data_IF_641945877685
#
_entry.id   IF_641945877685
#
_cell.length_a   1.000
_cell.length_b   1.000
_cell.length_c   1.000
_cell.angle_alpha   90.00
_cell.angle_beta   90.00
_cell.angle_gamma   90.00
#
_symmetry.space_group_name_H-M   'P 1'
#
loop_
_entity.id
_entity.type
_entity.pdbx_description
1 polymer ?
#
# COMPACT_ATOMS: atom_id res chain seq x y z
N UNK A 1 -15.75 -18.41 36.32
CA UNK A 1 -16.28 -17.20 35.76
C UNK A 1 -14.99 -16.07 35.27
N UNK A 2 -14.49 -15.39 34.57
CA UNK A 2 -13.09 -14.97 34.58
C UNK A 2 -12.73 -13.40 34.88
N UNK A 3 -13.68 -13.50 35.85
CA UNK A 3 -13.34 -12.04 37.01
C UNK A 3 -13.26 -10.75 36.15
N UNK A 4 -13.79 -10.60 34.90
CA UNK A 4 -13.70 -8.98 34.07
C UNK A 4 -14.82 -8.76 34.21
N UNK A 5 -15.12 -7.48 33.88
CA UNK A 5 -16.45 -6.31 33.28
C UNK A 5 -16.37 -6.54 31.94
N UNK A 6 -17.29 -7.03 30.91
CA UNK A 6 -17.67 -7.22 30.03
C UNK A 6 -18.03 -5.91 29.46
N UNK A 7 -17.70 -5.32 28.61
CA UNK A 7 -18.06 -4.02 28.06
C UNK A 7 -19.79 -4.26 27.47
N UNK A 8 -19.74 -5.69 26.98
CA UNK A 8 -21.09 -6.07 26.03
C UNK A 8 -22.50 -6.01 27.71
N UNK A 9 -21.89 -6.27 28.59
CA UNK A 9 -23.22 -6.12 29.11
C UNK A 9 -23.94 -5.04 29.40
N UNK A 10 -23.42 -4.18 28.81
CA UNK A 10 -24.01 -2.49 28.46
C UNK A 10 -25.31 -2.55 27.58
N UNK A 11 -25.05 -3.34 26.93
CA UNK A 11 -26.39 -3.75 25.34
C UNK A 11 -28.01 -3.88 26.48
N UNK A 12 -27.22 -5.59 27.57
CA UNK A 12 -28.57 -5.78 28.29
C UNK A 12 -29.16 -5.03 29.26
N UNK A 13 -27.87 -4.16 30.03
CA UNK A 13 -28.66 -3.04 30.80
C UNK A 13 -29.70 -2.16 29.96
N UNK A 14 -28.79 -1.51 28.88
CA UNK A 14 -30.05 -0.44 28.20
C UNK A 14 -31.19 -1.06 27.85
N UNK A 15 -31.17 -2.16 27.08
CA UNK A 15 -32.82 -3.32 27.18
C UNK A 15 -33.28 -3.25 28.56
N UNK A 16 -33.14 -3.71 29.27
CA UNK A 16 -33.63 -3.46 30.74
C UNK A 16 -34.29 -1.94 31.25
N UNK A 17 -33.71 -0.82 30.65
CA UNK A 17 -34.27 0.63 30.97
C UNK A 17 -35.23 1.01 29.77
N UNK A 18 -35.70 0.14 29.19
CA UNK A 18 -36.43 0.45 27.92
C UNK A 18 -35.90 1.11 26.75
N UNK A 19 -34.70 1.03 26.60
CA UNK A 19 -34.44 1.40 25.59
C UNK A 19 -34.08 0.95 24.33
N UNK A 20 -34.19 1.51 22.96
CA UNK A 20 -33.87 0.68 22.04
C UNK A 20 -32.10 0.43 21.40
N UNK A 21 -31.90 -0.49 20.64
CA UNK A 21 -30.25 -0.56 20.04
C UNK A 21 -30.76 -0.91 19.03
N UNK A 22 -30.30 -0.06 17.98
CA UNK A 22 -29.74 0.19 16.77
C UNK A 22 -28.84 -0.67 15.99
N UNK A 23 -29.01 -1.66 15.20
CA UNK A 23 -27.84 -2.37 14.58
C UNK A 23 -27.06 -2.23 13.61
N UNK A 24 -26.25 -1.83 13.18
CA UNK A 24 -25.99 -1.45 11.84
C UNK A 24 -24.77 -2.34 11.33
N UNK A 25 -24.65 -2.99 9.97
CA UNK A 25 -23.84 -3.52 9.15
C UNK A 25 -22.53 -3.09 8.25
N UNK A 26 -21.26 -3.66 7.97
CA UNK A 26 -20.16 -3.05 7.54
C UNK A 26 -20.40 -3.42 5.94
N UNK A 27 -19.62 -2.83 4.99
CA UNK A 27 -19.94 -2.66 4.08
C UNK A 27 -18.95 -3.91 3.51
N UNK A 28 -18.08 -4.36 4.14
CA UNK A 28 -17.06 -5.36 3.97
C UNK A 28 -16.36 -6.14 5.31
N UNK A 29 -16.73 -7.39 5.58
CA UNK A 29 -16.53 -8.12 6.36
C UNK A 29 -15.08 -8.27 6.74
N UNK A 30 -13.98 -7.70 6.44
CA UNK A 30 -12.82 -7.75 6.87
C UNK A 30 -12.81 -6.40 7.69
N UNK A 31 -13.50 -5.08 7.28
CA UNK A 31 -13.55 -3.78 8.26
C UNK A 31 -14.16 -4.47 9.92
N UNK A 32 -14.61 -5.67 10.12
CA UNK A 32 -14.81 -5.92 11.65
C UNK A 32 -13.81 -6.92 11.70
N UNK A 33 -13.03 -7.73 11.20
CA UNK A 33 -12.38 -8.69 11.73
C UNK A 33 -11.21 -8.39 12.36
N UNK A 34 -10.88 -9.30 13.89
CA UNK A 34 -9.92 -8.30 14.72
C UNK A 34 -8.87 -9.74 14.46
N UNK A 35 -8.01 -8.87 14.90
CA UNK A 35 -6.59 -9.86 14.73
C UNK A 35 -6.12 -10.79 16.77
N UNK A 36 -6.28 -11.94 16.43
CA UNK A 36 -5.32 -12.35 18.07
C UNK A 36 -4.01 -13.04 17.67
N UNK A 37 -3.83 -13.30 16.27
CA UNK A 37 -2.56 -14.09 15.66
C UNK A 37 -2.08 -13.71 14.16
N UNK A 38 -0.55 -14.00 13.89
CA UNK A 38 0.01 -13.63 12.55
C UNK A 38 -0.50 -13.96 11.42
N UNK A 39 -1.27 -15.30 11.80
CA UNK A 39 -2.35 -15.81 10.54
C UNK A 39 -3.43 -14.85 9.81
N UNK A 40 -4.19 -14.36 11.10
CA UNK A 40 -5.16 -13.36 11.14
C UNK A 40 -4.75 -11.85 10.15
N UNK A 41 -3.35 -11.58 10.66
CA UNK A 41 -2.56 -10.37 10.36
C UNK A 41 -2.11 -10.80 9.14
N UNK A 42 -1.84 -11.43 8.95
CA UNK A 42 -1.51 -11.51 7.01
C UNK A 42 -2.31 -11.59 6.81
N UNK A 43 -4.01 -12.11 6.30
CA UNK A 43 -4.70 -12.29 5.71
C UNK A 43 -4.99 -10.92 5.66
N UNK A 44 -5.27 -9.99 6.56
CA UNK A 44 -5.70 -8.95 6.48
C UNK A 44 -4.91 -8.18 5.88
N UNK A 45 -3.62 -8.06 5.83
CA UNK A 45 -2.88 -7.65 5.22
C UNK A 45 -2.99 -7.74 3.37
N UNK A 46 -2.99 -9.35 2.92
CA UNK A 46 -3.59 -8.90 1.75
C UNK A 46 -4.57 -8.64 1.53
N UNK A 47 -5.78 -8.57 1.78
CA UNK A 47 -6.98 -7.76 1.62
C UNK A 47 -6.80 -6.45 1.54
N UNK A 48 -6.22 -5.83 2.53
CA UNK A 48 -5.66 -4.39 2.40
C UNK A 48 -4.69 -4.21 0.98
N UNK A 49 -3.93 -4.85 0.70
CA UNK A 49 -3.25 -4.73 -0.36
C UNK A 49 -3.90 -4.60 -1.34
N UNK A 50 -4.81 -5.80 -2.03
CA UNK A 50 -5.64 -6.14 -2.90
C UNK A 50 -6.53 -4.54 -3.04
N UNK A 51 -6.81 -4.47 -1.73
CA UNK A 51 -7.77 -3.03 -2.17
C UNK A 51 -6.72 -1.55 -2.77
N UNK A 52 -5.65 -1.61 -2.17
CA UNK A 52 -5.08 -0.25 -2.61
C UNK A 52 -4.33 -0.63 -4.20
N UNK A 53 -3.99 -2.12 -4.84
CA UNK A 53 -3.87 -2.50 -6.10
C UNK A 53 -5.21 -2.25 -6.59
N UNK A 54 -6.42 -2.91 -6.41
CA UNK A 54 -7.35 -2.34 -7.15
C UNK A 54 -7.57 -0.45 -7.27
N UNK A 55 -7.59 -0.03 -6.26
CA UNK A 55 -7.47 1.55 -6.84
C UNK A 55 -7.22 2.15 -7.84
N UNK A 56 -5.36 1.50 -7.49
CA UNK A 56 -4.34 2.43 -8.05
C UNK A 56 -4.51 1.91 -9.84
N UNK A 57 -5.44 0.63 -10.08
CA UNK A 57 -5.80 0.09 -11.47
C UNK A 57 -6.14 0.88 -12.18
N UNK A 58 -7.72 1.13 -11.15
CA UNK A 58 -8.93 1.93 -11.61
C UNK A 58 -8.82 3.35 -11.60
N UNK A 59 -7.54 4.07 -11.04
CA UNK A 59 -6.79 5.10 -11.14
C UNK A 59 -5.92 5.22 -12.36
N UNK A 60 -5.59 3.66 -13.18
CA UNK A 60 -4.75 4.37 -14.55
C UNK A 60 -3.34 3.94 -14.49
N UNK A 61 -3.13 3.42 -13.10
CA UNK A 61 -1.66 2.70 -13.00
C UNK A 61 -1.62 1.56 -13.86
N UNK A 62 -1.05 0.89 -14.13
CA UNK A 62 -0.57 -0.48 -14.47
C UNK A 62 0.22 -1.40 -14.01
N UNK A 63 -0.64 -2.19 -13.44
CA UNK A 63 0.17 -2.87 -12.29
C UNK A 63 0.07 -4.28 -12.93
N UNK A 64 1.05 -4.90 -13.51
CA UNK A 64 1.47 -6.54 -14.07
C UNK A 64 0.87 -7.44 -13.93
N UNK A 65 0.82 -7.75 -12.14
CA UNK A 65 0.24 -8.30 -11.28
C UNK A 65 0.00 -7.84 -9.92
N UNK A 66 -1.65 -7.62 -9.60
CA UNK A 66 -2.19 -6.76 -8.42
C UNK A 66 -1.71 -7.88 -7.13
N UNK A 67 -1.42 -8.77 -7.15
CA UNK A 67 -0.85 -9.70 -6.10
C UNK A 67 0.16 -9.84 -5.66
N UNK A 68 0.81 -9.41 -6.99
CA UNK A 68 2.19 -8.86 -6.49
C UNK A 68 2.81 -7.82 -6.48
N UNK A 69 2.01 -6.97 -5.67
CA UNK A 69 2.30 -5.48 -5.39
C UNK A 69 2.28 -5.08 -4.13
N UNK A 70 2.73 -4.23 -3.82
CA UNK A 70 2.59 -3.72 -1.75
C UNK A 70 2.52 -2.47 -1.76
N UNK A 71 2.31 -1.83 -1.09
CA UNK A 71 2.09 -0.14 -0.96
C UNK A 71 2.39 -0.23 0.48
N UNK A 72 3.28 -0.19 0.91
CA UNK A 72 3.49 0.74 2.68
C UNK A 72 3.44 2.31 3.28
N UNK A 73 2.32 2.77 2.80
CA UNK A 73 2.24 4.36 2.72
C UNK A 73 1.44 5.67 1.57
N UNK A 74 2.31 6.60 0.87
CA UNK A 74 1.40 6.85 -0.37
C UNK A 74 2.10 6.90 -1.35
N UNK A 75 1.37 6.46 -2.36
CA UNK A 75 1.89 6.89 -3.81
C UNK A 75 1.18 7.74 -4.39
N UNK A 76 1.92 8.55 -4.98
CA UNK A 76 1.36 9.95 -6.04
C UNK A 76 1.69 9.31 -7.26
N UNK A 77 1.30 9.52 -8.31
CA UNK A 77 1.51 8.95 -9.64
C UNK A 77 0.72 9.88 -10.61
N UNK A 78 1.51 9.91 -11.83
CA UNK A 78 1.37 10.59 -13.20
C UNK A 78 0.38 9.50 -13.74
N UNK A 79 0.23 9.61 -15.24
CA UNK A 79 -0.22 8.97 -16.18
C UNK A 79 0.56 8.31 -16.56
N UNK A 80 -0.11 7.14 -16.97
CA UNK A 80 0.84 5.84 -18.19
C UNK A 80 1.85 5.30 -17.38
N UNK A 81 1.63 4.90 -15.93
CA UNK A 81 3.26 4.55 -15.00
C UNK A 81 2.20 3.14 -14.91
N UNK A 82 3.77 1.74 -15.25
CA UNK A 82 3.54 0.81 -15.46
C UNK A 82 4.88 0.24 -13.87
N UNK A 83 4.13 -0.50 -13.79
CA UNK A 83 4.92 -1.26 -12.21
C UNK A 83 4.44 -2.93 -12.82
N UNK A 84 5.64 -3.50 -12.76
CA UNK A 84 6.14 -4.63 -12.97
C UNK A 84 5.75 -5.61 -11.46
N UNK A 85 5.92 -6.45 -11.82
CA UNK A 85 5.74 -7.64 -10.31
C UNK A 85 6.81 -7.65 -9.50
N UNK A 86 6.42 -7.82 -8.14
CA UNK A 86 7.14 -8.00 -6.78
C UNK A 86 7.53 -6.60 -6.38
N UNK A 87 6.97 -5.37 -6.85
CA UNK A 87 7.40 -4.14 -6.35
C UNK A 87 6.87 -3.93 -5.27
N UNK A 88 7.71 -3.17 -4.32
CA UNK A 88 7.48 -2.81 -2.84
C UNK A 88 7.60 -1.13 -3.14
N UNK A 89 6.56 -0.70 -2.82
CA UNK A 89 6.27 0.98 -2.41
C UNK A 89 6.65 1.26 -1.25
N UNK A 90 7.24 1.82 -0.83
CA UNK A 90 7.17 2.32 1.17
C UNK A 90 7.43 4.08 1.33
N UNK A 91 6.81 4.22 2.31
CA UNK A 91 6.79 5.82 2.74
C UNK A 91 6.21 6.69 1.88
N UNK A 92 6.46 7.73 1.10
CA UNK A 92 5.87 8.69 0.55
C UNK A 92 6.68 8.81 -1.02
N UNK A 93 6.15 8.08 -1.83
CA UNK A 93 6.82 7.68 -3.06
C UNK A 93 5.85 8.95 -3.97
N UNK A 94 6.54 9.16 -4.63
CA UNK A 94 6.61 10.55 -6.04
C UNK A 94 7.02 9.38 -7.20
N UNK A 95 6.01 9.54 -8.06
CA UNK A 95 6.11 9.02 -9.46
C UNK A 95 5.75 9.69 -10.37
N UNK A 96 6.02 10.31 -11.25
CA UNK A 96 5.86 11.07 -12.79
C UNK A 96 5.08 10.17 -13.82
N UNK A 97 4.58 11.18 -14.54
CA UNK A 97 3.79 10.21 -16.16
C UNK A 97 4.91 9.33 -16.67
N UNK A 98 4.34 8.34 -17.69
CA UNK A 98 5.24 7.25 -18.03
C UNK A 98 6.80 6.70 -17.91
N UNK A 99 6.34 6.62 -16.15
CA UNK A 99 7.66 5.94 -15.74
C UNK A 99 7.22 4.30 -15.87
N UNK A 100 8.57 3.76 -15.67
CA UNK A 100 8.49 2.09 -15.85
C UNK A 100 8.94 1.60 -14.27
N UNK A 101 8.51 0.95 -13.97
CA UNK A 101 9.10 -0.17 -12.85
C UNK A 101 9.26 -1.00 -12.77
N UNK A 102 10.52 -1.92 -13.37
CA UNK A 102 10.73 -3.36 -13.31
C UNK A 102 10.72 -3.96 -12.58
N UNK A 103 10.58 -5.22 -12.77
CA UNK A 103 10.07 -6.54 -11.75
C UNK A 103 11.23 -6.34 -10.19
N UNK A 104 10.90 -6.64 -9.07
CA UNK A 104 11.26 -6.57 -7.84
C UNK A 104 12.05 -5.16 -7.53
N UNK A 105 11.79 -4.40 -7.75
CA UNK A 105 11.85 -2.95 -7.39
C UNK A 105 11.54 -2.72 -6.05
N UNK A 106 12.25 -1.74 -5.42
CA UNK A 106 12.40 -1.34 -3.56
C UNK A 106 12.27 0.16 -4.04
N UNK A 107 10.95 0.81 -3.16
CA UNK A 107 11.22 2.44 -3.77
C UNK A 107 10.54 2.93 -2.30
N UNK A 108 11.49 3.45 -2.05
CA UNK A 108 11.10 3.98 -0.38
C UNK A 108 11.51 5.80 -0.52
N UNK A 109 10.59 6.63 0.31
CA UNK A 109 10.31 8.21 0.48
C UNK A 109 11.22 8.76 -0.94
N UNK A 110 10.63 8.40 -2.14
CA UNK A 110 12.41 8.94 -3.38
C UNK A 110 10.67 9.84 -3.98
N UNK A 111 11.36 10.32 -5.27
CA UNK A 111 11.08 11.30 -5.95
C UNK A 111 11.10 10.82 -7.73
N UNK A 112 10.65 9.96 -8.30
CA UNK A 112 11.09 9.76 -9.90
C UNK A 112 10.59 10.71 -10.59
N UNK A 113 10.75 11.86 -11.46
CA UNK A 113 10.71 12.19 -12.67
C UNK A 113 10.08 11.32 -13.96
N UNK A 114 9.50 12.10 -14.76
CA UNK A 114 8.53 11.74 -15.87
C UNK A 114 9.24 10.84 -16.32
N UNK A 115 8.74 9.56 -17.09
CA UNK A 115 9.51 8.97 -18.28
C UNK A 115 10.68 8.46 -17.94
N UNK A 116 11.43 8.44 -16.10
CA UNK A 116 12.36 7.55 -15.81
C UNK A 116 12.00 6.37 -16.12
N UNK A 117 12.59 5.20 -16.26
CA UNK A 117 13.06 3.48 -16.56
C UNK A 117 13.77 3.16 -15.01
N UNK A 118 13.03 2.33 -14.14
CA UNK A 118 13.68 1.77 -13.37
C UNK A 118 14.21 0.32 -13.43
N UNK A 119 15.30 0.09 -14.26
CA UNK A 119 15.45 -1.84 -14.38
C UNK A 119 15.32 -2.68 -13.33
N UNK A 120 15.23 -4.19 -13.53
CA UNK A 120 14.54 -4.83 -12.48
C UNK A 120 15.87 -4.89 -11.46
N UNK A 121 15.35 -5.08 -9.65
CA UNK A 121 16.34 -5.39 -9.13
C UNK A 121 16.59 -4.06 -8.07
N UNK A 122 16.15 -2.82 -8.77
CA UNK A 122 16.68 -1.66 -7.87
C UNK A 122 15.82 -1.23 -6.78
N UNK A 123 16.90 -0.69 -5.87
CA UNK A 123 16.42 -0.34 -4.80
C UNK A 123 16.71 1.24 -4.40
N UNK A 124 15.84 1.69 -4.08
CA UNK A 124 16.06 3.25 -3.90
C UNK A 124 15.10 3.95 -2.77
N UNK A 125 15.83 4.59 -1.84
CA UNK A 125 15.39 5.05 -0.91
C UNK A 125 16.50 6.79 -0.43
N UNK A 126 15.35 7.82 0.33
CA UNK A 126 15.36 9.06 0.15
C UNK A 126 16.31 9.50 -1.43
N UNK A 127 15.90 9.43 -2.69
CA UNK A 127 16.41 10.00 -3.82
C UNK A 127 15.74 10.56 -4.58
N UNK A 128 16.39 11.02 -5.33
CA UNK A 128 15.65 12.24 -6.78
C UNK A 128 16.32 11.89 -8.43
N UNK A 129 15.16 11.49 -9.00
CA UNK A 129 15.55 11.61 -10.22
C UNK A 129 14.88 12.41 -11.03
N UNK A 130 15.58 13.41 -11.93
CA UNK A 130 15.09 13.99 -13.07
C UNK A 130 14.49 13.03 -14.05
N UNK A 131 13.82 14.02 -15.06
CA UNK A 131 13.20 13.22 -16.34
C UNK A 131 14.18 12.31 -16.84
N UNK A 132 13.32 11.55 -17.69
CA UNK A 132 13.99 10.42 -18.54
C UNK A 132 15.27 10.08 -18.22
N UNK A 133 15.53 10.03 -16.33
CA UNK A 133 16.53 8.96 -15.86
C UNK A 133 16.54 7.38 -16.18
N UNK A 134 17.62 6.71 -16.38
CA UNK A 134 17.73 5.26 -16.44
C UNK A 134 18.67 4.92 -15.49
N UNK A 135 17.90 3.83 -14.24
CA UNK A 135 18.88 3.10 -13.30
C UNK A 135 18.51 1.80 -13.34
N UNK A 136 19.47 0.99 -13.00
CA UNK A 136 19.50 -0.40 -12.53
C UNK A 136 20.25 -1.13 -13.91
N UNK A 137 19.96 -2.15 -14.34
CA UNK A 137 19.34 -3.36 -13.31
C UNK A 137 20.39 -3.60 -11.66
N UNK A 138 19.91 -3.72 -10.47
CA UNK A 138 20.86 -4.46 -9.84
C UNK A 138 21.36 -2.91 -9.16
N UNK A 139 20.92 -1.54 -9.29
CA UNK A 139 21.40 -0.33 -8.88
C UNK A 139 20.56 -0.35 -7.47
N UNK A 140 21.93 0.09 -6.39
CA UNK A 140 21.40 0.91 -4.85
C UNK A 140 21.80 2.13 -4.86
N UNK A 141 20.37 3.48 -4.77
CA UNK A 141 20.05 4.90 -4.93
C UNK A 141 20.28 4.90 -3.00
N UNK A 142 20.65 5.50 -2.27
CA UNK A 142 20.68 5.78 -0.80
C UNK A 142 20.38 7.00 -0.30
N UNK A 143 20.20 7.66 0.35
CA UNK A 143 19.53 8.69 1.09
C UNK A 143 20.54 9.75 0.44
N UNK A 144 20.23 10.98 -0.15
CA UNK A 144 20.76 11.84 -0.79
C UNK A 144 21.26 11.50 -2.26
N UNK A 145 20.94 10.90 -2.63
CA UNK A 145 21.09 10.85 -4.12
C UNK A 145 20.09 11.11 -5.51
N UNK A 146 20.81 12.25 -5.92
CA UNK A 146 20.19 13.01 -6.63
C UNK A 146 20.96 12.57 -8.13
N UNK A 147 19.91 12.09 -9.34
CA UNK A 147 20.21 11.83 -10.74
C UNK A 147 20.10 13.24 -11.55
N UNK A 148 20.91 13.53 -12.13
CA UNK A 148 20.00 14.85 -13.24
C UNK A 148 20.87 13.94 -14.90
N UNK A 149 20.48 14.15 -15.51
CA UNK A 149 20.28 13.94 -17.79
C UNK A 149 21.71 13.96 -17.64
#
# INVERSE_FOLDING_TARGET
VQGEYYITDIIAMAYQEGREIAAVHPARISETEGVNNRLQLSRLERVYQSEQAEKLLLAGVMLRDPARFDLRGTLIHGRDVEIDTNVIIEGNVTVGDRVKIGAGCIIKNSVIGEGCELSPYSVVEDAHLEAACTIGPFARLRPGAELQE
#
